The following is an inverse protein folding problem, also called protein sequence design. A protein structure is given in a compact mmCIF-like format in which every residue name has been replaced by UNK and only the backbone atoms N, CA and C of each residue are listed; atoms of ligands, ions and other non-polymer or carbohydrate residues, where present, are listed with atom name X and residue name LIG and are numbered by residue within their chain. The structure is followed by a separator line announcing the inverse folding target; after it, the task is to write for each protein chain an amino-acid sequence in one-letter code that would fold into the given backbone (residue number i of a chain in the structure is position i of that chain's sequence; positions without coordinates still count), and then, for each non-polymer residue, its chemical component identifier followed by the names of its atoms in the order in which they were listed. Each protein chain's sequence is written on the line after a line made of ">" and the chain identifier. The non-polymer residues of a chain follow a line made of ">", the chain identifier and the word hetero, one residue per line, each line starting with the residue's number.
data_IF_979882935809
#
_entry.id   IF_979882935809
#
_cell.length_a   1.000
_cell.length_b   1.000
_cell.length_c   1.000
_cell.angle_alpha   90.00
_cell.angle_beta   90.00
_cell.angle_gamma   90.00
#
_symmetry.space_group_name_H-M   'P 1'
#
loop_
_entity.id
_entity.type
_entity.pdbx_description
1 polymer ?
#
# COMPACT_ATOMS: atom_id res chain seq x y z
N UNK A 1 0.98 24.07 -2.75
CA UNK A 1 -0.30 22.94 -2.28
C UNK A 1 0.81 21.91 -1.42
N UNK A 2 0.85 22.27 -0.09
CA UNK A 2 1.51 21.12 0.97
C UNK A 2 -0.26 20.99 1.68
N UNK A 3 -0.53 19.33 1.22
CA UNK A 3 -1.97 19.45 1.84
C UNK A 3 -0.75 18.07 2.98
N UNK A 4 -0.66 18.00 3.94
CA UNK A 4 0.21 17.65 5.50
C UNK A 4 -1.19 16.34 5.52
N UNK A 5 -1.35 15.33 5.19
CA UNK A 5 -2.33 14.14 5.21
C UNK A 5 -2.23 13.26 6.27
N UNK A 6 -1.17 13.68 7.66
CA UNK A 6 -1.01 12.70 8.28
C UNK A 6 -1.96 12.14 9.12
N UNK A 7 -3.18 11.94 9.31
CA UNK A 7 -3.94 11.68 10.11
C UNK A 7 -4.93 11.59 9.97
N UNK A 8 -6.16 12.59 8.82
CA UNK A 8 -7.38 12.69 8.51
C UNK A 8 -7.41 11.63 7.20
N UNK A 9 -7.01 11.62 6.34
CA UNK A 9 -7.02 10.74 5.21
C UNK A 9 -6.78 9.24 5.19
N UNK A 10 -5.56 8.99 5.81
CA UNK A 10 -5.44 7.73 5.87
C UNK A 10 -6.29 6.74 6.93
N UNK A 11 -6.76 7.49 8.03
CA UNK A 11 -8.21 7.27 8.61
C UNK A 11 -9.42 6.45 7.76
N UNK A 12 -10.27 7.57 6.44
CA UNK A 12 -10.91 7.04 5.87
C UNK A 12 -10.22 6.16 4.36
N UNK A 13 -9.12 5.89 4.11
CA UNK A 13 -8.80 5.47 3.30
C UNK A 13 -8.43 3.94 3.88
N UNK A 14 -8.69 3.54 5.05
CA UNK A 14 -8.42 1.66 5.68
C UNK A 14 -9.86 2.29 5.99
N UNK A 15 -11.21 2.93 6.23
CA UNK A 15 -12.06 2.63 6.50
C UNK A 15 -13.06 1.89 4.77
N UNK A 16 -12.28 2.88 3.94
CA UNK A 16 -12.75 2.42 2.35
C UNK A 16 -12.13 0.96 2.59
N UNK A 17 -10.93 0.76 2.86
CA UNK A 17 -10.45 -0.44 2.03
C UNK A 17 -11.27 -1.30 2.84
N UNK A 18 -11.05 -1.33 4.24
CA UNK A 18 -12.02 -2.35 5.08
C UNK A 18 -13.40 -2.94 4.95
N UNK A 19 -14.25 -1.88 3.89
CA UNK A 19 -15.76 -1.89 3.14
C UNK A 19 -15.78 -2.68 1.77
N UNK A 20 -14.53 -2.37 1.57
CA UNK A 20 -14.49 -2.93 -0.09
C UNK A 20 -14.42 -3.75 -0.96
N UNK A 21 -14.97 -4.44 -1.71
CA UNK A 21 -15.38 -5.56 -2.27
C UNK A 21 -13.98 -6.19 -2.63
N UNK A 22 -12.56 -5.33 -2.74
CA UNK A 22 -11.34 -5.80 -3.05
C UNK A 22 -10.91 -6.46 -2.01
N UNK A 23 -11.02 -6.04 -0.87
CA UNK A 23 -10.39 -6.49 0.54
C UNK A 23 -11.18 -7.98 0.77
N UNK A 24 -12.56 -8.34 0.30
CA UNK A 24 -12.91 -9.35 0.45
C UNK A 24 -13.06 -10.13 -0.85
N UNK A 25 -12.26 -9.60 -2.22
CA UNK A 25 -11.82 -10.59 -2.73
C UNK A 25 -10.39 -11.37 -2.46
N UNK A 26 -9.63 -10.54 -2.31
CA UNK A 26 -8.53 -10.49 -1.44
C UNK A 26 -8.18 -11.57 -0.49
N UNK A 27 -8.83 -11.14 0.85
CA UNK A 27 -8.78 -12.44 1.59
C UNK A 27 -9.40 -13.96 1.26
N UNK A 28 -10.95 -13.68 0.08
CA UNK A 28 -11.37 -15.09 -0.26
C UNK A 28 -9.70 -15.90 -1.23
N UNK A 29 -8.90 -15.12 -1.67
CA UNK A 29 -8.00 -15.97 -2.26
C UNK A 29 -6.78 -15.97 -1.24
N UNK A 30 -6.48 -15.44 -0.71
CA UNK A 30 -5.59 -15.91 0.70
C UNK A 30 -6.32 -17.13 0.96
N UNK A 31 -7.43 -17.08 1.92
CA UNK A 31 -8.29 -18.38 2.54
C UNK A 31 -8.09 -19.48 1.30
N UNK A 32 -8.28 -19.22 0.23
CA UNK A 32 -7.72 -20.65 -0.77
C UNK A 32 -6.78 -20.62 -1.08
N UNK A 33 -5.69 -20.26 -0.30
CA UNK A 33 -3.58 -20.29 -0.38
C UNK A 33 -3.36 -19.54 -1.70
N UNK A 34 -4.01 -18.52 -2.32
CA UNK A 34 -3.32 -17.63 -2.61
C UNK A 34 -2.07 -17.11 -2.30
N UNK A 35 -0.85 -16.91 -2.68
CA UNK A 35 -0.12 -16.50 -2.32
C UNK A 35 0.72 -15.43 -2.76
N UNK A 36 0.59 -15.20 -4.58
CA UNK A 36 1.59 -14.51 -5.01
C UNK A 36 0.59 -13.04 -5.91
N UNK A 37 0.04 -12.36 -4.73
CA UNK A 37 -0.92 -11.15 -4.98
C UNK A 37 -0.76 -10.86 -3.88
N UNK A 38 -0.51 -9.14 -4.18
CA UNK A 38 0.12 -8.35 -3.45
C UNK A 38 -0.24 -6.80 -3.80
N UNK A 39 -1.19 -6.23 -3.06
CA UNK A 39 -1.17 -4.69 -3.04
C UNK A 39 -0.65 -3.87 -2.50
N UNK A 40 -0.09 -3.25 -3.26
CA UNK A 40 0.84 -1.63 -2.46
C UNK A 40 0.14 -0.64 -2.13
N UNK A 41 0.09 -0.14 -0.81
CA UNK A 41 -0.83 0.17 -0.08
C UNK A 41 0.03 1.70 0.67
N UNK A 42 -0.66 2.72 1.14
CA UNK A 42 0.48 3.94 1.91
C UNK A 42 0.11 3.34 3.12
N UNK A 43 1.14 4.20 3.83
CA UNK A 43 1.80 4.38 5.20
C UNK A 43 -0.21 4.42 6.33
N UNK A 44 -1.10 5.07 5.51
CA UNK A 44 -2.73 4.95 5.56
C UNK A 44 -3.21 3.90 5.80
N UNK A 45 -3.05 2.76 5.21
CA UNK A 45 -3.29 1.27 5.01
C UNK A 45 -3.17 0.25 6.46
N UNK A 46 -3.95 -0.43 6.44
CA UNK A 46 -3.41 -1.46 7.62
C UNK A 46 -2.47 -2.48 7.16
N UNK A 47 -1.89 -2.88 7.61
CA UNK A 47 -0.49 -4.13 7.51
C UNK A 47 -1.45 -5.66 7.11
N UNK A 48 -1.65 -6.23 6.18
CA UNK A 48 -2.14 -7.64 6.17
C UNK A 48 -1.48 -8.55 4.74
N UNK A 49 -0.99 -9.68 5.27
CA UNK A 49 -0.75 -10.51 4.05
C UNK A 49 -0.64 -10.33 2.72
N UNK A 50 -1.67 -9.89 2.17
CA UNK A 50 -2.13 -9.27 0.75
C UNK A 50 -1.31 -7.88 0.35
N UNK A 51 -1.91 -6.72 1.57
CA UNK A 51 -1.35 -5.83 1.60
C UNK A 51 -0.31 -5.01 2.05
N UNK A 52 0.82 -4.93 0.92
CA UNK A 52 1.71 -4.20 1.96
C UNK A 52 2.17 -2.58 1.69
N UNK A 53 2.74 -2.52 2.74
CA UNK A 53 2.24 -1.00 3.66
C UNK A 53 3.92 -0.61 3.91
N UNK A 54 4.48 0.49 3.50
CA UNK A 54 6.21 0.91 4.35
C UNK A 54 6.08 0.90 5.45
N UNK A 55 6.81 0.34 6.20
CA UNK A 55 7.72 0.23 7.43
C UNK A 55 7.85 1.92 8.25
N UNK A 56 7.68 2.33 9.11
CA UNK A 56 7.50 3.67 9.90
C UNK A 56 8.83 3.37 10.51
N UNK A 57 9.78 4.31 11.03
CA UNK A 57 10.70 4.42 11.90
C UNK A 57 11.82 3.36 11.51
N UNK A 58 12.34 3.44 10.45
CA UNK A 58 13.27 2.21 10.08
C UNK A 58 14.12 2.52 10.18
N UNK A 59 15.53 2.22 10.32
CA UNK A 59 17.14 1.94 10.90
C UNK A 59 17.61 2.27 9.41
N UNK A 60 18.82 2.93 9.30
CA UNK A 60 19.27 3.33 8.34
C UNK A 60 20.14 1.67 7.90
N UNK A 61 20.20 1.35 6.86
CA UNK A 61 21.16 -0.14 5.91
C UNK A 61 20.02 -1.66 6.76
N UNK A 62 18.84 -1.09 6.97
CA UNK A 62 18.33 -1.94 7.67
C UNK A 62 17.55 -3.05 6.43
N UNK A 63 16.82 -4.27 6.57
CA UNK A 63 15.85 -4.86 5.73
C UNK A 63 15.21 -3.96 5.32
N UNK A 64 14.32 -3.36 6.87
CA UNK A 64 13.25 -2.60 6.59
C UNK A 64 13.47 -1.33 5.21
N UNK A 65 14.63 -0.62 5.56
CA UNK A 65 14.79 0.64 4.52
C UNK A 65 14.96 -0.23 3.14
N UNK A 66 15.39 -1.38 3.28
CA UNK A 66 15.72 -2.01 1.81
C UNK A 66 13.99 -2.37 1.05
N UNK A 67 13.67 -2.69 1.63
CA UNK A 67 12.09 -3.10 1.53
C UNK A 67 11.12 -1.77 1.06
N UNK A 68 11.32 -0.66 1.91
CA UNK A 68 11.06 0.28 1.46
C UNK A 68 11.13 0.96 0.72
N UNK A 69 12.55 1.05 0.78
CA UNK A 69 13.27 1.70 -1.14
C UNK A 69 12.58 0.84 -1.95
N UNK A 70 12.41 -0.61 -2.19
CA UNK A 70 11.31 -1.37 -2.94
C UNK A 70 10.14 -1.00 -3.04
N UNK A 71 9.34 -1.32 -2.31
CA UNK A 71 8.60 -0.55 -2.13
C UNK A 71 7.79 0.62 -2.88
N UNK A 72 8.68 1.54 -2.45
CA UNK A 72 8.74 2.72 -3.30
C UNK A 72 9.32 3.28 -4.89
N UNK A 73 9.61 2.34 -5.33
CA UNK A 73 10.35 2.10 -6.61
C UNK A 73 8.96 1.61 -7.48
N UNK A 74 8.23 0.85 -6.73
CA UNK A 74 7.14 -0.36 -6.79
C UNK A 74 6.37 0.92 -7.48
N UNK A 75 5.60 1.73 -6.13
CA UNK A 75 4.83 2.47 -6.55
C UNK A 75 4.64 3.78 -7.07
N UNK A 76 6.05 3.92 -7.45
CA UNK A 76 6.86 5.41 -8.43
C UNK A 76 6.33 4.51 -9.87
N UNK A 77 6.87 3.37 -9.96
CA UNK A 77 6.47 3.29 -11.38
C UNK A 77 5.04 2.77 -11.73
N UNK A 78 4.23 2.61 -10.73
CA UNK A 78 2.75 2.29 -11.50
C UNK A 78 2.17 3.83 -11.14
N UNK A 79 1.96 4.85 -10.19
CA UNK A 79 2.17 5.98 -10.41
C UNK A 79 2.66 6.79 -11.38
N UNK A 80 3.49 6.42 -12.21
CA UNK A 80 3.93 7.16 -13.77
C UNK A 80 3.42 6.47 -14.89
N UNK A 81 2.57 5.74 -14.53
CA UNK A 81 1.71 4.65 -15.47
C UNK A 81 0.96 5.18 -15.39
N UNK A 82 -0.27 5.58 -14.72
CA UNK A 82 -0.94 5.99 -14.13
C UNK A 82 -1.61 7.74 -14.69
N UNK A 83 -0.20 8.53 -14.01
CA UNK A 83 -0.12 9.75 -14.30
C UNK A 83 0.28 9.99 -15.89
N UNK A 84 0.41 9.55 -16.55
CA UNK A 84 0.99 9.79 -17.88
C UNK A 84 -0.62 9.58 -18.84
N UNK A 85 -1.65 9.37 -18.48
CA UNK A 85 -2.88 9.11 -19.25
C UNK A 85 -4.20 10.53 -18.83
N UNK A 86 -3.18 11.69 -18.81
CA UNK A 86 -3.83 12.93 -18.48
C UNK A 86 -3.52 14.65 -19.35
N UNK A 87 -3.54 13.66 -20.94
CA UNK A 87 -3.11 14.42 -21.80
C UNK A 87 -4.39 14.43 -22.51
#
# INVERSE_FOLDING_TARGET
>A
MSINARHAGATHDAFIWRHSGINQVLTQNYLRGERNTWLLGDSGYPLQPYLLTPVPDVQPNSPEERYNRAHSSARNCVERCFARREV
#
